data_IF_630056028273
#
_entry.id   IF_630056028273
#
_cell.length_a   1.000
_cell.length_b   1.000
_cell.length_c   1.000
_cell.angle_alpha   90.00
_cell.angle_beta   90.00
_cell.angle_gamma   90.00
#
_symmetry.space_group_name_H-M   'P 1'
#
loop_
_entity.id
_entity.type
_entity.pdbx_description
1 polymer ?
#
# COMPACT_ATOMS: atom_id res chain seq x y z
N UNK A 1 9.18 -16.34 -4.25
CA UNK A 1 7.89 -16.34 -3.29
C UNK A 1 7.15 -15.71 -2.99
N UNK A 2 5.63 -15.65 -2.78
CA UNK A 2 5.25 -14.45 -2.40
C UNK A 2 5.14 -14.11 -0.84
N UNK A 3 4.81 -13.11 -0.53
CA UNK A 3 4.72 -12.57 1.13
C UNK A 3 3.63 -11.84 1.25
N UNK A 4 2.65 -12.32 1.64
CA UNK A 4 1.88 -11.44 1.59
C UNK A 4 1.27 -10.57 3.34
N UNK A 5 2.47 -10.60 3.64
CA UNK A 5 2.26 -9.64 5.48
C UNK A 5 3.59 -8.81 4.91
N UNK A 6 4.25 -7.94 4.02
CA UNK A 6 5.60 -6.76 4.07
C UNK A 6 4.72 -5.66 4.96
N UNK A 7 5.60 -5.33 6.28
CA UNK A 7 5.47 -3.64 6.55
C UNK A 7 6.84 -2.81 6.47
N UNK A 8 6.14 -1.12 6.25
CA UNK A 8 7.16 -0.63 6.28
C UNK A 8 6.56 0.19 7.57
N UNK A 9 8.13 -0.03 8.53
CA UNK A 9 8.09 0.87 9.64
C UNK A 9 8.40 2.15 9.63
N UNK A 10 8.98 2.48 8.88
CA UNK A 10 9.52 4.21 7.97
C UNK A 10 9.13 4.04 6.43
N UNK A 11 9.14 5.10 5.80
CA UNK A 11 9.33 5.57 4.90
C UNK A 11 10.66 5.23 3.81
N UNK A 12 10.21 4.65 3.17
CA UNK A 12 11.04 3.81 1.97
C UNK A 12 11.43 4.96 0.50
N UNK A 13 13.20 5.57 1.32
CA UNK A 13 13.01 6.85 0.30
C UNK A 13 13.66 6.04 -0.92
N UNK A 14 13.75 4.93 -1.03
CA UNK A 14 15.24 4.45 -2.22
C UNK A 14 14.19 3.26 -2.49
N UNK A 15 13.09 3.36 -3.27
CA UNK A 15 11.95 2.36 -4.12
C UNK A 15 12.58 1.18 -4.46
N UNK A 16 13.90 1.50 -5.80
CA UNK A 16 14.76 0.35 -6.19
C UNK A 16 15.21 -0.15 -5.29
N UNK A 17 16.40 0.09 -4.25
CA UNK A 17 16.90 -0.39 -3.53
C UNK A 17 16.17 -1.14 -2.70
N UNK A 18 15.05 -0.69 -2.41
CA UNK A 18 13.79 -1.68 -1.15
C UNK A 18 14.07 -3.21 -2.22
N UNK A 19 13.37 -2.82 -3.69
CA UNK A 19 12.53 -4.30 -4.71
C UNK A 19 14.10 -4.85 -4.98
N UNK A 20 15.13 -4.52 -4.81
CA UNK A 20 16.53 -4.63 -4.59
C UNK A 20 16.95 -5.73 -3.74
N UNK A 21 16.65 -5.80 -2.32
CA UNK A 21 16.90 -6.67 -1.55
C UNK A 21 15.65 -7.36 -0.68
N UNK A 22 14.60 -6.62 -1.34
CA UNK A 22 13.15 -7.62 -1.07
C UNK A 22 13.30 -9.20 -2.11
N UNK A 23 13.79 -8.85 -3.63
CA UNK A 23 14.30 -9.87 -4.85
C UNK A 23 15.32 -10.81 -4.04
N UNK A 24 16.63 -10.07 -3.60
CA UNK A 24 18.14 -10.58 -3.16
C UNK A 24 17.37 -11.56 -1.91
N UNK A 25 16.05 -11.37 -1.53
CA UNK A 25 15.82 -12.17 -0.13
C UNK A 25 14.88 -13.64 -0.79
N UNK A 26 14.50 -13.57 -2.21
CA UNK A 26 13.46 -14.77 -3.03
C UNK A 26 12.15 -13.83 -2.52
N UNK A 27 12.07 -13.23 -2.64
CA UNK A 27 10.74 -12.22 -2.80
C UNK A 27 10.47 -12.02 -3.89
N UNK A 28 9.25 -12.36 -4.77
CA UNK A 28 9.12 -12.36 -6.36
C UNK A 28 7.85 -11.25 -6.43
N UNK A 29 7.06 -11.26 -5.40
CA UNK A 29 5.96 -10.38 -5.15
C UNK A 29 5.16 -10.65 -3.76
N UNK A 30 3.96 -9.61 -3.40
CA UNK A 30 3.59 -10.04 -1.98
C UNK A 30 2.65 -8.63 -1.93
N UNK A 31 1.55 -8.58 -0.29
CA UNK A 31 1.39 -7.50 0.10
C UNK A 31 2.35 -5.73 0.84
N UNK A 32 2.36 -5.18 0.09
CA UNK A 32 2.65 -4.17 1.01
C UNK A 32 1.83 -3.15 1.50
N UNK A 33 1.91 -3.49 2.71
CA UNK A 33 1.15 -2.73 3.97
C UNK A 33 1.10 -0.96 4.01
N UNK A 34 0.54 0.17 4.15
CA UNK A 34 1.23 1.30 4.58
C UNK A 34 2.01 1.52 5.80
N UNK A 35 2.62 2.50 5.85
CA UNK A 35 2.42 3.05 7.15
C UNK A 35 1.72 2.74 7.96
N UNK A 36 1.85 2.21 9.17
CA UNK A 36 0.80 1.79 10.33
C UNK A 36 -0.11 3.46 10.63
N UNK A 37 -1.28 3.07 11.47
CA UNK A 37 -1.75 4.31 12.47
C UNK A 37 -1.36 5.18 13.38
N UNK A 38 -2.08 5.82 14.14
CA UNK A 38 -1.09 6.53 15.12
C UNK A 38 -1.16 5.36 16.38
N UNK A 39 -2.21 4.77 16.38
CA UNK A 39 -2.58 4.00 17.25
C UNK A 39 -1.65 2.94 18.00
N UNK A 40 -0.61 2.59 16.48
CA UNK A 40 0.28 0.96 16.61
C UNK A 40 1.49 2.15 17.04
N UNK A 41 1.92 2.74 16.24
CA UNK A 41 3.17 3.42 16.70
C UNK A 41 3.71 4.78 17.15
N UNK A 42 2.42 5.58 17.46
CA UNK A 42 2.79 6.85 17.11
C UNK A 42 2.79 7.65 16.02
N UNK A 43 2.98 6.85 14.76
CA UNK A 43 3.17 7.81 13.58
C UNK A 43 2.06 9.21 13.19
N UNK A 44 2.45 10.12 12.84
CA UNK A 44 1.68 11.66 12.80
C UNK A 44 1.68 11.66 11.56
N UNK A 45 1.60 11.09 10.64
CA UNK A 45 0.94 11.06 9.13
C UNK A 45 -0.45 10.89 9.10
N UNK A 46 -1.07 11.18 8.16
CA UNK A 46 -2.27 11.60 8.04
C UNK A 46 -2.69 10.19 7.14
N UNK A 47 -3.99 10.14 7.05
CA UNK A 47 -4.96 8.79 6.12
C UNK A 47 -4.24 8.85 4.79
N UNK A 48 -4.32 10.37 4.16
CA UNK A 48 -4.14 10.13 2.89
C UNK A 48 -2.44 10.46 2.90
N UNK A 49 -1.56 11.05 3.48
CA UNK A 49 -0.31 10.77 3.49
C UNK A 49 0.31 9.40 3.73
N UNK A 50 -0.67 8.15 4.42
CA UNK A 50 0.17 7.12 4.11
C UNK A 50 -0.15 6.28 2.94
N UNK A 51 -1.67 6.57 2.37
CA UNK A 51 -1.84 5.66 1.32
C UNK A 51 -1.14 6.24 0.08
N UNK A 52 -0.76 7.80 -0.29
CA UNK A 52 0.17 7.97 -1.26
C UNK A 52 1.41 7.17 -1.03
N UNK A 53 2.38 7.21 0.26
CA UNK A 53 3.40 6.41 -0.31
C UNK A 53 3.48 5.13 -0.13
N UNK A 54 2.07 4.09 0.03
CA UNK A 54 1.75 2.67 0.02
C UNK A 54 1.28 2.87 -1.65
N UNK A 55 0.94 3.73 -2.45
CA UNK A 55 0.44 3.24 -3.54
C UNK A 55 1.61 3.84 -4.51
N UNK A 56 2.55 4.97 -3.99
CA UNK A 56 3.55 5.52 -5.43
C UNK A 56 4.62 4.21 -5.15
N UNK A 57 4.92 3.61 -3.75
CA UNK A 57 6.02 2.51 -3.47
C UNK A 57 5.47 1.14 -4.32
N UNK A 58 4.29 1.26 -4.62
CA UNK A 58 3.51 -0.43 -5.02
C UNK A 58 3.56 0.11 -7.07
N UNK A 59 3.38 1.13 -7.23
CA UNK A 59 3.33 1.91 -8.71
C UNK A 59 4.49 1.25 -9.67
N UNK A 60 4.05 0.71 -10.82
CA UNK A 60 4.82 -0.04 -11.69
C UNK A 60 5.27 -1.39 -11.18
N UNK A 61 5.02 -1.60 -10.37
CA UNK A 61 5.84 -3.43 -9.62
C UNK A 61 4.81 -4.22 -9.79
N UNK A 62 4.51 -4.96 -10.48
CA UNK A 62 3.39 -6.01 -11.20
C UNK A 62 2.74 -6.79 -10.22
N UNK A 63 3.51 -7.75 -9.43
CA UNK A 63 3.75 -8.51 -8.57
C UNK A 63 3.36 -8.28 -6.90
N UNK A 64 3.11 -6.62 -7.15
CA UNK A 64 3.00 -6.02 -5.45
C UNK A 64 2.12 -5.04 -5.25
N UNK A 65 0.99 -5.35 -4.63
CA UNK A 65 -0.10 -4.91 -4.35
C UNK A 65 -0.35 -4.19 -2.80
N UNK A 66 -0.49 -3.18 -3.32
CA UNK A 66 -0.53 -1.83 -1.69
C UNK A 66 -1.99 -2.16 -1.28
N UNK A 67 -1.82 -2.25 0.23
CA UNK A 67 -2.99 -2.78 1.07
C UNK A 67 -2.59 -1.27 2.60
N UNK A 68 -3.69 -0.64 2.54
CA UNK A 68 -4.49 0.49 3.73
C UNK A 68 -4.32 -0.46 4.77
N UNK A 69 -3.62 -0.25 5.92
CA UNK A 69 -3.38 -0.29 7.05
C UNK A 69 -4.95 0.55 7.94
N UNK A 70 -5.39 0.70 7.74
CA UNK A 70 -6.97 1.18 8.80
C UNK A 70 -6.71 0.70 10.16
N UNK A 71 -7.18 2.22 11.46
CA UNK A 71 -7.18 1.66 12.79
C UNK A 71 -8.77 1.96 12.66
N UNK A 72 -9.55 0.72 12.84
CA UNK A 72 -10.91 0.48 12.91
C UNK A 72 -11.86 0.89 13.99
N UNK A 73 -10.82 2.06 15.05
CA UNK A 73 -11.69 2.53 16.49
C UNK A 73 -10.96 4.22 15.66
N UNK A 74 -10.59 4.93 14.46
CA UNK A 74 -10.60 5.86 14.28
C UNK A 74 -12.30 6.59 13.99
N UNK A 75 -12.95 7.97 14.08
CA UNK A 75 -13.68 8.14 13.95
C UNK A 75 -14.64 8.00 12.28
N UNK A 76 -13.26 8.00 11.75
CA UNK A 76 -13.45 8.52 9.93
C UNK A 76 -13.11 7.12 9.77
N UNK A 77 -12.57 6.07 10.11
CA UNK A 77 -12.09 4.93 9.38
C UNK A 77 -12.96 4.71 7.78
N UNK A 78 -13.77 4.78 8.06
CA UNK A 78 -14.94 4.42 6.70
C UNK A 78 -14.61 5.14 5.83
N UNK A 79 -14.48 6.41 5.92
CA UNK A 79 -13.95 7.32 4.77
C UNK A 79 -12.50 6.79 4.48
N UNK A 80 -11.67 6.83 5.38
CA UNK A 80 -10.33 6.08 4.48
C UNK A 80 -10.21 5.20 4.07
N UNK A 81 -11.34 3.94 4.25
CA UNK A 81 -11.20 2.90 3.61
C UNK A 81 -11.92 3.10 2.07
N UNK A 82 -12.99 3.87 2.14
CA UNK A 82 -13.81 4.54 0.85
C UNK A 82 -13.18 5.19 -0.19
N UNK A 83 -11.70 6.26 0.73
CA UNK A 83 -10.67 6.72 -0.04
C UNK A 83 -9.85 6.16 -0.63
N UNK A 84 -9.49 5.03 -0.13
CA UNK A 84 -8.13 3.83 -0.42
C UNK A 84 -8.61 3.26 -1.28
N UNK A 85 -10.21 2.70 -1.14
CA UNK A 85 -10.57 2.05 -2.71
C UNK A 85 -10.78 2.93 -3.93
N UNK A 86 -11.00 3.95 -3.98
CA UNK A 86 -11.28 4.54 -5.05
C UNK A 86 -10.24 5.56 -5.44
N UNK A 87 -9.20 5.29 -4.42
CA UNK A 87 -8.10 5.61 -5.34
C UNK A 87 -7.13 4.52 -5.94
N UNK A 88 -7.21 3.32 -5.62
CA UNK A 88 -6.93 2.02 -6.36
C UNK A 88 -7.69 1.74 -7.31
N UNK A 89 -9.09 2.26 -7.24
CA UNK A 89 -9.77 1.87 -8.55
C UNK A 89 -9.73 2.95 -9.76
N UNK A 90 -9.32 4.15 -9.36
CA UNK A 90 -9.08 5.14 -10.23
C UNK A 90 -7.01 5.28 -10.90
N UNK A 91 -6.74 4.74 -10.66
CA UNK A 91 -5.13 3.85 -10.88
C UNK A 91 -5.43 2.87 -12.15
N UNK A 92 -6.57 2.12 -11.70
CA UNK A 92 -6.75 1.12 -12.51
C UNK A 92 -7.74 1.02 -13.51
N UNK A 93 -7.98 2.31 -13.64
CA UNK A 93 -8.64 2.17 -15.18
C UNK A 93 -9.03 2.19 -16.77
N UNK A 94 -7.57 1.31 -16.32
CA UNK A 94 -6.67 0.79 -17.84
C UNK A 94 -7.28 -0.67 -17.31
N UNK A 95 -7.70 -1.38 -16.62
CA UNK A 95 -7.77 -2.88 -16.81
C UNK A 95 -9.19 -3.42 -16.36
N UNK A 96 -9.82 -2.44 -15.65
CA UNK A 96 -11.64 -2.69 -15.29
C UNK A 96 -12.36 -3.01 -16.49
N UNK A 97 -11.83 -2.32 -17.62
CA UNK A 97 -12.86 -2.30 -18.71
C UNK A 97 -12.88 -3.61 -19.56
N UNK A 98 -12.03 -4.14 -18.89
CA UNK A 98 -12.14 -5.67 -19.84
C UNK A 98 -12.80 -6.94 -19.49
N UNK A 99 -13.43 -6.64 -18.38
CA UNK A 99 -14.58 -7.82 -18.06
C UNK A 99 -15.81 -7.62 -17.91
N UNK A 100 -16.01 -6.27 -18.34
CA UNK A 100 -18.01 -5.86 -18.61
C UNK A 100 -18.08 -5.81 -20.14
N UNK A 101 -18.07 -7.01 -20.83
CA UNK A 101 -17.95 -7.41 -22.28
C UNK A 101 -18.57 -8.75 -22.05
#
# INVERSE_FOLDING_TARGET
MFDCHIHMMKDVEKKDEFFRTVEGAGVSGGVLFSLPPAAFDGNTRSASERLDKVLRLADGKENFYPFYFVDPLEEDASGQIDEAASRHFGIQDHVYRRLSQ
#
